data_IF_782207425830
#
_entry.id   IF_782207425830
#
_cell.length_a   1.000
_cell.length_b   1.000
_cell.length_c   1.000
_cell.angle_alpha   90.00
_cell.angle_beta   90.00
_cell.angle_gamma   90.00
#
_symmetry.space_group_name_H-M   'P 1'
#
loop_
_entity.id
_entity.type
_entity.pdbx_description
1 polymer ?
#
# COMPACT_ATOMS: atom_id res chain seq x y z
N UNK A 1 6.45 -8.27 7.76
CA UNK A 1 7.28 -9.06 7.65
C UNK A 1 7.79 -9.05 5.70
N UNK A 2 6.64 -9.83 5.36
CA UNK A 2 6.15 -9.66 3.79
C UNK A 2 7.26 -8.72 3.01
N UNK A 3 6.94 -7.43 3.51
CA UNK A 3 7.08 -6.39 2.52
C UNK A 3 8.84 -6.41 2.80
N UNK A 4 9.43 -6.45 3.97
CA UNK A 4 11.01 -6.59 3.68
C UNK A 4 11.52 -7.69 2.92
N UNK A 5 10.84 -8.21 2.79
CA UNK A 5 11.55 -10.17 2.06
C UNK A 5 11.27 -9.45 0.57
N UNK A 6 10.03 -9.38 0.46
CA UNK A 6 10.11 -8.73 -0.81
C UNK A 6 11.01 -7.80 -1.91
N UNK A 7 11.39 -6.63 -0.91
CA UNK A 7 12.57 -5.87 -1.32
C UNK A 7 13.44 -6.20 -1.19
N UNK A 8 14.24 -6.95 -0.52
CA UNK A 8 15.32 -8.01 -0.39
C UNK A 8 15.58 -8.77 -1.59
N UNK A 9 13.99 -9.59 -2.12
CA UNK A 9 14.50 -10.58 -3.01
C UNK A 9 14.68 -9.48 -4.34
N UNK A 10 13.76 -8.37 -4.25
CA UNK A 10 13.98 -7.95 -5.57
C UNK A 10 15.50 -7.17 -5.67
N UNK A 11 15.85 -6.78 -4.82
CA UNK A 11 17.30 -6.04 -4.31
C UNK A 11 18.14 -7.17 -5.01
N UNK A 12 18.11 -8.31 -4.17
CA UNK A 12 18.96 -9.82 -4.82
C UNK A 12 18.66 -10.03 -6.30
N UNK A 13 17.74 -9.82 -7.29
CA UNK A 13 17.58 -10.03 -8.37
C UNK A 13 18.10 -8.81 -9.53
N UNK A 14 18.21 -7.60 -8.78
CA UNK A 14 18.70 -6.30 -9.67
C UNK A 14 19.94 -6.88 -9.22
N UNK A 15 20.75 -7.05 -8.38
CA UNK A 15 22.24 -7.32 -8.24
C UNK A 15 22.72 -8.64 -9.26
N UNK A 16 21.69 -9.75 -8.84
CA UNK A 16 22.27 -10.66 -9.98
C UNK A 16 22.03 -10.31 -11.99
N UNK A 17 21.33 -9.58 -11.70
CA UNK A 17 21.02 -9.44 -13.19
C UNK A 17 21.64 -8.10 -13.86
N UNK A 18 22.36 -7.36 -12.56
CA UNK A 18 23.43 -6.62 -13.29
C UNK A 18 25.03 -6.85 -13.42
N UNK A 19 24.88 -8.28 -12.49
CA UNK A 19 25.99 -8.92 -12.97
C UNK A 19 26.00 -9.48 -14.14
N UNK A 20 24.63 -10.38 -14.33
CA UNK A 20 24.28 -10.91 -15.51
C UNK A 20 24.64 -10.13 -16.69
N UNK A 21 24.39 -8.65 -16.96
CA UNK A 21 24.36 -7.60 -17.77
C UNK A 21 26.13 -7.50 -18.19
N UNK A 22 26.78 -7.35 -17.07
CA UNK A 22 28.11 -7.18 -17.28
C UNK A 22 29.07 -7.99 -17.58
N UNK A 23 28.41 -9.38 -17.35
CA UNK A 23 29.28 -10.50 -17.67
C UNK A 23 29.09 -11.17 -19.21
N UNK A 24 27.40 -10.35 -20.09
CA UNK A 24 27.23 -10.69 -21.70
C UNK A 24 26.52 -11.99 -21.07
N UNK A 25 25.56 -12.73 -19.67
CA UNK A 25 25.13 -13.65 -19.73
C UNK A 25 23.79 -13.73 -19.99
N UNK A 26 22.86 -14.19 -21.23
CA UNK A 26 21.88 -14.16 -21.29
C UNK A 26 21.14 -15.10 -19.58
N UNK A 27 19.90 -14.82 -19.53
CA UNK A 27 19.06 -15.11 -18.59
C UNK A 27 19.40 -14.96 -17.30
N UNK A 28 20.36 -14.37 -16.99
CA UNK A 28 20.74 -13.73 -15.62
C UNK A 28 20.27 -11.56 -15.73
N UNK A 29 21.07 -11.45 -17.29
CA UNK A 29 19.85 -10.16 -17.53
C UNK A 29 18.72 -9.97 -17.38
N UNK A 30 17.73 -11.00 -17.43
CA UNK A 30 16.38 -10.81 -17.28
C UNK A 30 16.01 -10.79 -15.74
N UNK A 31 16.87 -11.01 -14.83
CA UNK A 31 16.74 -11.07 -13.57
C UNK A 31 16.40 -9.50 -12.98
N UNK A 32 17.43 -8.43 -14.13
CA UNK A 32 17.35 -6.87 -13.55
C UNK A 32 15.75 -6.81 -14.17
N UNK A 33 15.40 -7.02 -14.56
CA UNK A 33 14.03 -6.71 -15.43
C UNK A 33 13.08 -6.97 -14.31
N UNK A 34 13.00 -8.31 -13.92
CA UNK A 34 12.10 -9.07 -12.93
C UNK A 34 12.66 -8.06 -11.21
N UNK A 35 13.41 -7.74 -11.44
CA UNK A 35 13.76 -7.11 -9.78
C UNK A 35 13.03 -5.54 -10.01
N UNK A 36 13.82 -5.36 -10.88
CA UNK A 36 12.74 -3.81 -11.21
C UNK A 36 11.54 -3.62 -10.56
N UNK A 37 10.62 -4.28 -11.78
CA UNK A 37 9.36 -4.12 -11.66
C UNK A 37 9.03 -4.72 -10.72
N UNK A 38 9.43 -5.73 -9.88
CA UNK A 38 8.67 -5.95 -8.24
C UNK A 38 8.91 -5.06 -7.39
N UNK A 39 10.26 -4.31 -7.46
CA UNK A 39 10.50 -3.07 -6.75
C UNK A 39 9.94 -1.87 -6.73
N UNK A 40 9.23 -1.99 -8.43
CA UNK A 40 8.56 -0.64 -8.64
C UNK A 40 6.85 -0.66 -8.02
N UNK A 41 6.60 -2.16 -8.87
CA UNK A 41 5.13 -2.61 -8.35
C UNK A 41 5.00 -2.12 -6.04
N UNK A 42 6.55 -2.64 -5.47
CA UNK A 42 5.85 -2.34 -3.87
C UNK A 42 6.34 -0.93 -3.79
N UNK A 43 7.15 -0.32 -4.67
CA UNK A 43 6.56 1.46 -4.42
C UNK A 43 5.75 2.12 -5.10
N UNK A 44 5.17 1.80 -5.55
CA UNK A 44 3.48 2.13 -6.30
C UNK A 44 2.46 1.87 -5.01
N UNK A 45 2.55 0.54 -5.17
CA UNK A 45 1.83 -0.14 -3.82
C UNK A 45 2.18 0.83 -2.31
N UNK A 46 3.00 1.12 -2.02
CA UNK A 46 3.12 2.02 -1.03
C UNK A 46 2.46 3.37 -1.16
N UNK A 47 3.12 3.82 -2.47
CA UNK A 47 2.55 5.31 -2.62
C UNK A 47 0.66 5.22 -2.92
N UNK A 48 -0.04 3.88 -3.34
CA UNK A 48 -1.55 4.22 -3.56
C UNK A 48 -1.76 4.03 -2.07
N UNK A 49 -0.80 3.16 -0.97
CA UNK A 49 -1.44 2.76 0.19
C UNK A 49 -1.27 4.14 1.34
N UNK A 50 -0.21 4.56 1.08
CA UNK A 50 -0.24 5.85 2.32
C UNK A 50 -0.94 7.12 1.27
N UNK A 51 -0.97 7.03 0.04
CA UNK A 51 -2.27 8.07 -0.55
C UNK A 51 -3.16 8.09 0.18
N UNK A 52 -4.11 6.91 0.59
CA UNK A 52 -5.39 6.35 0.78
C UNK A 52 -5.30 6.27 2.27
N UNK A 53 -3.88 6.30 2.87
CA UNK A 53 -4.38 6.91 4.30
C UNK A 53 -4.25 7.99 4.67
N UNK A 54 -4.14 9.23 3.79
CA UNK A 54 -3.99 10.50 4.43
C UNK A 54 -5.60 11.47 3.57
N UNK A 55 -6.51 11.70 4.29
CA UNK A 55 -6.53 12.97 4.34
C UNK A 55 -6.60 13.07 5.97
N UNK A 56 -5.98 13.75 6.77
CA UNK A 56 -5.94 14.82 8.06
C UNK A 56 -7.46 15.89 7.95
N UNK A 57 -7.32 15.95 6.68
CA UNK A 57 -8.16 17.66 6.40
C UNK A 57 -9.19 17.13 5.24
N UNK A 58 -10.01 16.74 4.74
CA UNK A 58 -11.43 16.46 3.89
C UNK A 58 -12.21 16.99 4.73
N UNK A 59 -13.54 17.21 3.60
CA UNK A 59 -14.73 17.53 4.21
C UNK A 59 -15.23 16.28 4.43
N UNK A 60 -15.80 15.83 5.39
CA UNK A 60 -16.29 14.94 5.96
C UNK A 60 -17.16 15.43 6.10
N UNK A 61 -18.34 14.11 5.77
CA UNK A 61 -19.64 14.46 6.17
C UNK A 61 -20.22 12.99 7.07
N UNK A 62 -21.06 13.88 7.94
CA UNK A 62 -21.78 12.67 9.18
C UNK A 62 -22.76 12.25 7.86
N UNK A 63 -23.04 11.13 7.90
CA UNK A 63 -23.96 10.14 7.59
C UNK A 63 -24.82 9.51 8.73
N UNK A 64 -25.95 9.24 8.26
CA UNK A 64 -27.16 9.10 9.02
C UNK A 64 -26.79 7.36 9.93
N UNK A 65 -25.67 6.54 9.54
CA UNK A 65 -25.46 5.52 9.46
C UNK A 65 -24.62 5.00 11.08
N UNK A 66 -24.95 4.57 12.21
CA UNK A 66 -24.61 4.53 13.03
C UNK A 66 -25.01 2.97 13.76
N UNK A 67 -23.63 2.48 13.76
CA UNK A 67 -23.78 1.08 14.99
C UNK A 67 -22.94 0.78 16.05
N UNK A 68 -23.38 0.24 16.45
CA UNK A 68 -22.44 -0.61 18.14
C UNK A 68 -21.54 -1.63 17.60
N UNK A 69 -20.34 -1.03 18.03
CA UNK A 69 -19.13 -1.68 17.73
C UNK A 69 -19.60 -2.95 19.09
N UNK A 70 -19.61 -4.52 18.30
CA UNK A 70 -19.28 -5.48 19.30
C UNK A 70 -18.42 -5.69 20.67
N UNK A 71 -17.19 -4.86 20.18
CA UNK A 71 -16.08 -5.34 21.07
C UNK A 71 -15.89 -4.51 22.36
N UNK A 72 -16.39 -3.23 22.02
CA UNK A 72 -16.30 -1.94 22.85
C UNK A 72 -17.46 -1.63 23.13
N UNK A 73 -18.82 -1.84 22.88
CA UNK A 73 -20.06 -1.21 22.73
C UNK A 73 -20.17 -0.20 22.64
N UNK A 74 -19.30 0.49 21.88
CA UNK A 74 -19.49 1.70 21.66
C UNK A 74 -20.25 2.21 20.30
N UNK A 75 -21.07 3.13 20.42
CA UNK A 75 -22.07 3.59 19.00
C UNK A 75 -20.49 4.43 18.01
N UNK A 76 -20.84 3.72 16.98
CA UNK A 76 -19.60 4.56 15.71
C UNK A 76 -20.75 4.89 14.85
N UNK A 77 -20.08 6.19 14.22
CA UNK A 77 -20.72 7.29 13.18
C UNK A 77 -19.54 6.86 12.46
N UNK A 78 -20.55 7.02 11.25
CA UNK A 78 -20.06 6.24 9.63
C UNK A 78 -19.46 8.52 8.84
N UNK A 79 -18.72 8.53 8.92
CA UNK A 79 -18.37 9.68 7.92
C UNK A 79 -17.98 9.66 6.47
N UNK A 80 -18.42 9.79 5.48
CA UNK A 80 -17.99 9.77 3.82
C UNK A 80 -17.42 10.87 3.70
N UNK A 81 -16.42 10.61 3.02
CA UNK A 81 -16.00 11.71 2.07
C UNK A 81 -16.96 11.86 0.97
N UNK A 82 -17.21 12.62 0.05
CA UNK A 82 -18.21 13.09 -0.99
C UNK A 82 -17.25 13.05 -2.23
N UNK A 83 -16.03 13.59 -2.19
CA UNK A 83 -14.85 13.30 -3.06
C UNK A 83 -14.49 12.52 -3.85
N UNK A 84 -14.07 11.12 -2.79
CA UNK A 84 -13.61 9.90 -2.75
C UNK A 84 -14.32 8.81 -2.54
N UNK A 85 -15.20 9.15 -2.01
CA UNK A 85 -16.32 8.03 -1.63
C UNK A 85 -15.71 7.11 -0.25
N UNK A 86 -14.81 7.83 0.44
CA UNK A 86 -13.85 6.57 1.61
C UNK A 86 -15.16 7.20 2.51
N UNK A 87 -15.39 5.66 3.15
CA UNK A 87 -15.79 5.63 4.52
C UNK A 87 -15.18 5.84 5.97
N UNK A 88 -15.26 6.52 6.83
CA UNK A 88 -14.71 6.42 8.14
C UNK A 88 -15.01 6.12 8.94
N UNK A 89 -14.73 5.20 9.88
CA UNK A 89 -15.84 5.38 11.54
C UNK A 89 -14.87 6.04 12.90
N UNK A 90 -15.84 6.39 13.38
CA UNK A 90 -15.59 6.97 14.49
C UNK A 90 -16.36 6.47 16.00
N UNK A 91 -15.69 6.51 16.72
CA UNK A 91 -16.75 6.69 18.11
C UNK A 91 -17.69 7.79 18.65
N UNK A 92 -18.85 8.00 18.48
CA UNK A 92 -19.40 8.98 19.18
C UNK A 92 -18.91 9.11 20.63
N UNK A 93 -18.54 10.19 20.86
CA UNK A 93 -18.08 10.92 22.45
C UNK A 93 -18.94 11.32 23.28
#
# INVERSE_FOLDING_TARGET
MLRRATILGALIFIALGLVGLLLHKPGLDQLLLIGVIVLLAVVLERWRYTRQAEPEHGPWEVTDERFVDPGSGKIIIVLCNPKTGERRYVAER
#
